data_IF_861427294785
#
_entry.id   IF_861427294785
#
_cell.length_a   1.000
_cell.length_b   1.000
_cell.length_c   1.000
_cell.angle_alpha   90.00
_cell.angle_beta   90.00
_cell.angle_gamma   90.00
#
_symmetry.space_group_name_H-M   'P 1'
#
loop_
_entity.id
_entity.type
_entity.pdbx_description
1 polymer ?
#
# COMPACT_ATOMS: atom_id res chain seq x y z
N UNK A 1 10.85 19.28 50.32
CA UNK A 1 9.55 19.04 48.97
C UNK A 1 10.73 19.29 47.78
N UNK A 2 10.71 17.50 47.49
CA UNK A 2 11.40 17.70 45.51
C UNK A 2 10.53 18.30 44.48
N UNK A 3 11.10 19.13 44.09
CA UNK A 3 10.32 20.09 42.99
C UNK A 3 10.47 18.81 41.49
N UNK A 4 9.72 18.02 41.21
CA UNK A 4 9.44 17.30 40.05
C UNK A 4 9.45 18.70 39.11
N UNK A 5 10.35 19.19 38.32
CA UNK A 5 10.64 19.52 37.17
C UNK A 5 10.09 18.82 35.96
N UNK A 6 8.73 18.95 35.89
CA UNK A 6 8.16 18.23 34.80
C UNK A 6 8.66 18.81 33.72
N UNK A 7 9.84 18.08 32.46
CA UNK A 7 10.35 18.43 31.25
C UNK A 7 8.75 19.29 30.90
N UNK A 8 8.67 19.89 29.64
CA UNK A 8 7.74 20.40 28.75
C UNK A 8 7.69 18.82 27.51
N UNK A 9 6.52 18.57 27.78
CA UNK A 9 6.63 17.72 27.06
C UNK A 9 6.17 18.00 25.24
N UNK A 10 7.54 17.59 24.75
CA UNK A 10 7.78 17.91 23.11
C UNK A 10 6.47 18.14 22.58
N UNK A 11 6.45 18.76 21.87
CA UNK A 11 5.24 18.88 21.34
C UNK A 11 5.27 18.42 19.86
N UNK A 12 4.33 17.14 20.29
CA UNK A 12 3.57 15.84 19.06
C UNK A 12 3.07 16.71 18.17
N UNK A 13 3.18 16.43 17.06
CA UNK A 13 2.56 17.04 16.05
C UNK A 13 1.88 16.29 14.42
N UNK A 14 1.64 16.52 13.56
CA UNK A 14 0.78 16.23 12.13
C UNK A 14 1.64 16.14 11.24
N UNK A 15 1.95 15.34 10.15
CA UNK A 15 2.53 15.21 8.95
C UNK A 15 1.43 15.25 8.27
N UNK A 16 0.62 15.61 7.05
CA UNK A 16 -0.02 15.62 6.51
C UNK A 16 0.88 15.31 4.85
N UNK A 17 0.49 13.97 4.60
CA UNK A 17 1.09 13.47 3.20
C UNK A 17 -0.04 13.36 2.48
N UNK A 18 0.81 14.17 1.35
CA UNK A 18 -0.07 14.19 -0.15
C UNK A 18 0.60 13.31 -1.32
N UNK A 19 0.22 12.43 -1.93
CA UNK A 19 0.46 11.16 -2.58
C UNK A 19 -0.08 11.74 -3.95
N UNK A 20 0.87 11.84 -4.91
CA UNK A 20 0.43 12.28 -6.48
C UNK A 20 1.37 11.06 -7.31
N UNK A 21 1.12 11.10 -8.96
CA UNK A 21 2.12 10.45 -9.97
C UNK A 21 1.67 11.12 -10.85
N UNK A 22 2.64 11.09 -11.64
CA UNK A 22 2.21 11.79 -12.99
C UNK A 22 2.11 10.04 -13.88
N UNK A 23 1.36 10.13 -14.81
CA UNK A 23 0.90 8.66 -15.45
C UNK A 23 1.11 9.72 -17.29
N UNK A 24 1.54 9.60 -18.08
CA UNK A 24 1.74 10.31 -19.31
C UNK A 24 1.72 12.00 -18.64
N UNK A 25 0.52 12.79 -19.45
CA UNK A 25 0.44 14.18 -19.12
C UNK A 25 -0.45 13.77 -17.93
N UNK A 26 -0.64 13.48 -17.32
CA UNK A 26 -2.30 13.52 -16.28
C UNK A 26 -1.62 12.90 -14.81
N UNK A 27 -1.41 14.18 -14.06
CA UNK A 27 -0.86 13.62 -12.42
C UNK A 27 -2.67 13.47 -11.94
N UNK A 28 -2.38 11.99 -11.32
CA UNK A 28 -3.23 11.32 -10.34
C UNK A 28 -2.98 11.00 -9.42
N UNK A 29 -3.89 11.49 -8.17
CA UNK A 29 -3.70 11.14 -6.78
C UNK A 29 -3.44 9.37 -6.56
N UNK A 30 -2.61 8.86 -5.31
CA UNK A 30 -2.71 7.95 -5.08
C UNK A 30 -2.97 7.37 -3.76
N UNK A 31 -4.32 6.91 -4.39
CA UNK A 31 -5.61 6.39 -2.90
C UNK A 31 -5.13 4.96 -2.59
N UNK A 32 -5.35 5.22 -0.92
CA UNK A 32 -5.30 3.53 -0.64
C UNK A 32 -4.00 2.48 -0.88
N UNK A 33 -3.09 3.45 -0.76
CA UNK A 33 -2.02 2.91 -0.78
C UNK A 33 -0.99 3.43 0.58
N UNK A 34 -0.53 2.28 1.20
CA UNK A 34 0.42 2.13 2.56
C UNK A 34 1.87 2.71 2.37
N UNK A 35 1.98 3.85 3.25
CA UNK A 35 3.28 4.04 3.51
C UNK A 35 3.72 3.85 5.14
N UNK A 36 5.54 4.25 5.42
CA UNK A 36 5.72 4.01 6.13
C UNK A 36 6.36 4.92 6.64
N UNK A 37 6.73 5.46 7.98
CA UNK A 37 7.51 6.48 8.44
C UNK A 37 9.03 5.67 9.30
N UNK A 38 9.68 5.89 8.97
CA UNK A 38 11.13 4.86 9.45
C UNK A 38 11.11 6.12 9.93
N UNK A 39 12.29 5.78 11.06
CA UNK A 39 13.39 7.16 11.86
C UNK A 39 14.55 6.89 10.92
N UNK A 40 15.06 8.08 10.88
CA UNK A 40 16.18 8.97 10.29
C UNK A 40 16.41 8.96 8.96
N UNK A 41 17.96 9.73 8.57
CA UNK A 41 17.84 9.61 6.85
C UNK A 41 17.96 8.88 5.94
N UNK A 42 17.75 8.90 5.06
CA UNK A 42 17.93 7.84 3.64
C UNK A 42 19.67 7.14 4.02
N UNK A 43 20.13 7.72 4.34
CA UNK A 43 22.02 7.78 4.39
C UNK A 43 22.08 6.64 5.78
N UNK A 44 21.40 6.84 7.16
CA UNK A 44 21.26 5.94 7.92
C UNK A 44 20.45 4.87 7.77
N UNK A 45 19.43 4.93 6.86
CA UNK A 45 19.03 4.06 6.21
C UNK A 45 19.06 3.24 4.81
N UNK A 46 20.05 3.24 4.58
CA UNK A 46 21.10 2.93 3.74
C UNK A 46 20.73 1.58 3.29
N UNK A 47 20.86 0.78 4.21
CA UNK A 47 20.83 -0.98 4.10
C UNK A 47 19.60 -0.97 3.86
N UNK A 48 18.66 -0.33 4.28
CA UNK A 48 17.37 -0.82 4.26
C UNK A 48 16.86 -0.34 3.06
N UNK A 49 17.40 0.67 2.68
CA UNK A 49 17.06 1.33 1.06
C UNK A 49 17.25 0.50 -0.20
N UNK A 50 18.88 0.13 0.14
CA UNK A 50 19.19 -1.26 -0.68
C UNK A 50 18.69 -2.22 -0.85
N UNK A 51 18.10 -2.74 0.07
CA UNK A 51 16.88 -3.94 -0.01
C UNK A 51 15.52 -3.81 -0.57
N UNK A 52 15.03 -2.70 -0.04
CA UNK A 52 13.91 -2.38 -0.99
C UNK A 52 13.81 -2.40 -2.47
N UNK A 53 15.18 -1.88 -3.02
CA UNK A 53 15.19 -1.30 -4.17
C UNK A 53 15.49 -2.59 -4.57
N UNK A 54 16.20 -3.74 -4.07
CA UNK A 54 16.58 -5.30 -5.02
C UNK A 54 15.12 -6.12 -4.65
N UNK A 55 14.23 -5.31 -3.77
CA UNK A 55 13.02 -6.17 -3.58
C UNK A 55 12.46 -6.39 -5.20
N UNK A 56 12.03 -7.65 -5.29
CA UNK A 56 11.50 -8.44 -6.50
C UNK A 56 10.44 -7.52 -6.58
N UNK A 57 10.10 -7.00 -8.10
CA UNK A 57 8.53 -6.76 -8.40
C UNK A 57 7.97 -7.39 -8.59
N UNK A 58 6.48 -7.74 -7.71
CA UNK A 58 5.39 -8.28 -7.60
C UNK A 58 4.39 -7.76 -8.25
N UNK A 59 3.93 -8.59 -9.34
CA UNK A 59 3.03 -7.76 -10.18
C UNK A 59 1.57 -8.16 -10.04
N UNK A 60 0.37 -7.95 -9.34
CA UNK A 60 -0.97 -8.38 -9.20
C UNK A 60 -1.45 -9.12 -10.74
N UNK A 61 -1.21 -8.98 -11.49
CA UNK A 61 -1.64 -9.88 -12.82
C UNK A 61 -0.82 -10.89 -12.93
N UNK A 62 0.63 -10.80 -12.74
CA UNK A 62 1.69 -11.93 -13.36
C UNK A 62 1.08 -12.98 -11.72
N UNK A 63 0.90 -12.28 -10.38
CA UNK A 63 0.51 -13.39 -9.85
C UNK A 63 -0.54 -14.12 -9.74
N UNK A 64 -2.25 -13.44 -10.20
CA UNK A 64 -3.14 -13.98 -10.60
C UNK A 64 -3.00 -15.19 -11.46
N UNK A 65 -2.04 -14.83 -12.61
CA UNK A 65 -2.09 -15.81 -14.24
C UNK A 65 -1.43 -16.76 -13.50
N UNK A 66 -0.11 -16.49 -13.01
CA UNK A 66 0.18 -17.59 -12.74
C UNK A 66 0.18 -18.83 -11.84
N UNK A 67 -1.30 -18.42 -11.08
CA UNK A 67 -2.18 -19.03 -10.15
C UNK A 67 -3.13 -19.69 -10.93
N UNK A 68 -3.61 -19.21 -12.06
CA UNK A 68 -4.66 -20.09 -12.89
C UNK A 68 -5.77 -19.23 -13.32
N UNK A 69 -5.56 -17.99 -12.56
CA UNK A 69 -6.79 -16.38 -12.61
C UNK A 69 -7.45 -16.43 -13.47
N UNK A 70 -8.63 -16.30 -13.74
CA UNK A 70 -9.26 -16.18 -14.94
C UNK A 70 -9.16 -14.06 -15.78
N UNK A 71 -8.92 -14.20 -16.87
CA UNK A 71 -9.24 -12.52 -17.26
C UNK A 71 -10.16 -12.18 -16.71
N UNK A 72 -11.49 -12.58 -16.77
CA UNK A 72 -12.60 -11.97 -15.62
C UNK A 72 -11.97 -11.33 -14.18
N UNK A 73 -11.46 -12.01 -13.56
CA UNK A 73 -11.20 -12.32 -12.15
C UNK A 73 -9.90 -11.06 -12.27
N UNK A 74 -8.73 -10.99 -12.89
CA UNK A 74 -7.85 -10.24 -13.00
C UNK A 74 -8.51 -8.70 -13.54
N UNK A 75 -9.08 -8.67 -14.59
CA UNK A 75 -10.00 -7.46 -14.71
C UNK A 75 -11.06 -6.58 -13.31
N UNK A 76 -11.36 -7.67 -12.62
CA UNK A 76 -12.03 -7.17 -11.47
C UNK A 76 -11.15 -6.22 -10.73
N UNK A 77 -9.96 -7.21 -10.41
CA UNK A 77 -8.92 -6.75 -9.53
C UNK A 77 -8.40 -5.48 -10.27
N UNK A 78 -8.71 -5.15 -11.29
CA UNK A 78 -8.18 -4.46 -11.54
C UNK A 78 -8.67 -2.90 -11.67
N UNK A 79 -9.72 -3.33 -12.05
CA UNK A 79 -10.77 -1.99 -12.30
C UNK A 79 -11.43 -1.32 -10.79
N UNK A 80 -11.26 -2.47 -9.85
CA UNK A 80 -11.79 -2.10 -8.21
C UNK A 80 -10.01 -1.56 -7.43
N UNK A 81 -8.97 -1.81 -8.14
CA UNK A 81 -7.27 -1.62 -7.36
C UNK A 81 -7.47 -2.24 -6.20
N UNK A 82 -7.44 -3.95 -6.21
CA UNK A 82 -7.85 -4.65 -5.34
C UNK A 82 -6.18 -5.61 -5.37
N UNK A 83 -5.93 -5.65 -4.10
CA UNK A 83 -5.42 -6.69 -3.91
C UNK A 83 -5.43 -8.40 -3.40
N UNK A 84 -6.93 -8.23 -3.44
CA UNK A 84 -7.34 -9.53 -2.58
C UNK A 84 -8.88 -9.82 -2.91
N UNK A 85 -9.60 -10.63 -3.42
CA UNK A 85 -11.15 -10.63 -3.06
C UNK A 85 -11.60 -10.07 -2.13
N UNK A 86 -11.26 -9.13 -1.11
CA UNK A 86 -11.73 -8.93 0.39
C UNK A 86 -11.71 -7.79 0.00
N UNK A 87 -11.39 -7.03 -0.90
CA UNK A 87 -11.64 -4.86 -0.73
C UNK A 87 -12.69 -4.55 -1.33
N UNK A 88 -13.60 -5.34 -1.49
CA UNK A 88 -14.92 -4.88 -2.35
C UNK A 88 -15.84 -6.45 -2.19
N UNK A 89 -17.25 -5.93 -1.45
CA UNK A 89 -18.19 -6.51 -1.89
C UNK A 89 -18.51 -7.41 -3.14
N UNK A 90 -18.51 -8.77 -3.19
CA UNK A 90 -18.99 -9.42 -4.50
C UNK A 90 -20.52 -9.21 -4.83
N UNK A 91 -21.06 -8.40 -6.13
CA UNK A 91 -22.26 -8.17 -6.52
C UNK A 91 -22.67 -9.54 -6.99
N UNK A 92 -24.01 -9.46 -7.16
CA UNK A 92 -24.85 -10.62 -8.13
C UNK A 92 -24.40 -10.62 -9.49
N UNK A 93 -24.13 -9.50 -9.88
CA UNK A 93 -23.55 -9.58 -11.69
C UNK A 93 -22.12 -10.28 -11.88
N UNK A 94 -21.38 -10.80 -10.21
CA UNK A 94 -20.17 -10.65 -10.44
C UNK A 94 -20.31 -12.64 -10.16
N UNK A 95 -21.87 -13.03 -9.83
CA UNK A 95 -21.80 -14.44 -9.99
C UNK A 95 -22.47 -15.07 -10.54
N UNK A 96 -23.09 -14.31 -11.68
CA UNK A 96 -24.03 -14.82 -12.66
C UNK A 96 -24.45 -14.14 -14.02
N UNK A 97 -24.81 -14.13 -15.39
CA UNK A 97 -24.46 -13.33 -16.19
C UNK A 97 -23.72 -13.32 -17.23
N UNK A 98 -23.34 -12.20 -17.71
CA UNK A 98 -22.10 -11.53 -18.65
C UNK A 98 -20.98 -10.42 -18.06
N UNK A 99 -21.19 -10.21 -16.62
CA UNK A 99 -20.21 -9.93 -15.72
C UNK A 99 -19.64 -10.85 -15.19
N UNK A 100 -20.33 -12.19 -15.06
CA UNK A 100 -19.83 -13.23 -14.33
C UNK A 100 -18.60 -13.59 -14.18
N UNK A 101 -17.44 -13.76 -13.31
CA UNK A 101 -16.60 -14.26 -12.75
C UNK A 101 -16.13 -15.17 -12.83
N UNK A 102 -15.80 -16.29 -13.26
CA UNK A 102 -15.73 -17.98 -13.42
C UNK A 102 -15.54 -18.44 -12.13
N UNK A 103 -14.38 -17.69 -11.09
CA UNK A 103 -14.07 -18.27 -9.95
C UNK A 103 -14.87 -17.88 -8.62
N UNK A 104 -15.61 -17.16 -8.67
CA UNK A 104 -16.94 -16.50 -8.06
C UNK A 104 -17.90 -16.78 -8.58
N UNK A 105 -18.25 -17.36 -9.39
CA UNK A 105 -19.31 -18.22 -9.86
C UNK A 105 -19.67 -19.40 -9.08
N UNK A 106 -18.08 -20.31 -9.51
CA UNK A 106 -17.81 -21.72 -9.02
C UNK A 106 -17.91 -21.77 -7.10
N UNK A 107 -17.16 -20.63 -6.52
CA UNK A 107 -17.64 -20.53 -5.30
C UNK A 107 -18.89 -20.07 -4.99
N UNK A 108 -19.82 -19.63 -5.36
CA UNK A 108 -21.07 -18.97 -5.37
C UNK A 108 -21.89 -20.44 -5.12
N UNK A 109 -21.88 -21.13 -6.59
CA UNK A 109 -22.79 -22.56 -6.87
C UNK A 109 -22.76 -23.84 -6.07
N UNK A 110 -20.86 -23.62 -5.20
CA UNK A 110 -20.83 -24.51 -3.79
C UNK A 110 -20.98 -24.03 -2.60
N UNK A 111 -20.89 -22.63 -2.66
CA UNK A 111 -21.54 -22.18 -1.00
C UNK A 111 -22.91 -22.10 -1.08
N UNK A 112 -23.74 -21.98 -1.79
CA UNK A 112 -25.10 -22.27 -2.53
C UNK A 112 -25.85 -23.52 -1.89
N UNK A 113 -24.70 -24.93 -2.40
CA UNK A 113 -24.95 -26.13 -2.31
C UNK A 113 -25.21 -26.58 -0.40
N UNK A 114 -24.16 -26.10 -0.64
CA UNK A 114 -24.21 -26.35 1.37
C UNK A 114 -25.05 -24.98 2.58
N UNK A 115 -25.22 -23.59 2.25
CA UNK A 115 -25.60 -23.17 2.83
C UNK A 115 -27.32 -22.67 2.32
N UNK A 116 -27.37 -22.97 1.21
CA UNK A 116 -29.04 -23.33 0.39
C UNK A 116 -29.80 -21.57 0.94
N UNK A 117 -29.21 -20.52 0.97
CA UNK A 117 -29.29 -19.22 0.68
C UNK A 117 -28.55 -18.59 0.37
N UNK A 118 -29.36 -17.63 -1.27
CA UNK A 118 -28.14 -16.84 -2.07
C UNK A 118 -26.95 -15.45 -1.21
N UNK A 119 -28.14 -15.19 -0.56
CA UNK A 119 -27.77 -13.88 0.39
C UNK A 119 -26.33 -14.12 1.17
N UNK A 120 -26.53 -15.24 1.67
CA UNK A 120 -25.46 -15.98 2.21
C UNK A 120 -23.97 -16.60 1.60
N UNK A 121 -24.54 -17.26 1.12
CA UNK A 121 -23.52 -18.06 -0.05
C UNK A 121 -22.77 -16.97 -1.19
N UNK A 122 -23.53 -15.69 -1.35
CA UNK A 122 -22.73 -14.54 -1.94
C UNK A 122 -21.54 -13.99 -0.43
N UNK A 123 -22.12 -13.67 0.30
CA UNK A 123 -20.95 -13.02 1.01
C UNK A 123 -20.23 -13.89 2.20
N UNK A 124 -20.24 -15.52 1.79
CA UNK A 124 -19.33 -16.26 2.26
C UNK A 124 -18.69 -17.06 1.06
N UNK A 125 -18.81 -16.55 -0.19
CA UNK A 125 -18.30 -16.89 -1.36
C UNK A 125 -16.58 -16.97 -1.42
N UNK A 126 -15.98 -16.07 -0.53
CA UNK A 126 -14.54 -15.92 -0.30
C UNK A 126 -13.93 -16.97 0.06
N UNK A 127 -14.69 -17.84 1.30
CA UNK A 127 -14.02 -18.94 1.80
C UNK A 127 -14.18 -20.02 1.16
N UNK A 128 -15.06 -19.93 -0.18
CA UNK A 128 -14.98 -21.18 -1.32
C UNK A 128 -13.68 -21.03 -2.37
N UNK A 129 -13.29 -20.35 -2.28
CA UNK A 129 -11.66 -19.88 -3.04
C UNK A 129 -10.80 -19.93 -2.76
N UNK A 130 -9.55 -21.03 -3.66
CA UNK A 130 -8.29 -21.44 -3.58
C UNK A 130 -7.62 -20.58 -2.75
N UNK A 131 -6.77 -20.44 -1.61
CA UNK A 131 -6.31 -19.79 -1.29
C UNK A 131 -5.21 -18.32 -1.87
N UNK A 132 -4.64 -18.96 -2.42
CA UNK A 132 -3.78 -18.27 -3.46
C UNK A 132 -4.56 -17.57 -4.50
N UNK A 133 -5.77 -17.62 -4.55
CA UNK A 133 -6.78 -16.83 -5.77
C UNK A 133 -7.37 -15.67 -4.60
N UNK A 134 -8.04 -16.23 -3.35
CA UNK A 134 -8.54 -15.24 -2.61
C UNK A 134 -7.55 -14.20 -2.14
N UNK A 135 -6.29 -14.60 -0.83
CA UNK A 135 -5.81 -13.71 -0.74
C UNK A 135 -4.08 -14.28 -0.71
N UNK A 136 -3.86 -14.35 -1.41
CA UNK A 136 -2.09 -14.59 -1.81
C UNK A 136 -1.42 -13.63 -1.85
N UNK A 137 -2.01 -13.21 -2.96
CA UNK A 137 -0.95 -11.76 -3.31
C UNK A 137 -0.85 -10.84 -2.50
N UNK A 138 -1.89 -10.57 -1.38
CA UNK A 138 -1.75 -9.69 -0.35
C UNK A 138 -1.01 -10.31 0.21
N UNK A 139 -0.81 -11.58 1.10
CA UNK A 139 -0.67 -12.10 2.02
C UNK A 139 0.93 -11.87 1.82
N UNK A 140 1.51 -12.52 0.46
CA UNK A 140 2.93 -12.64 -0.19
C UNK A 140 3.51 -11.43 0.15
N UNK A 141 2.84 -9.84 -0.39
CA UNK A 141 3.35 -8.95 -0.35
C UNK A 141 3.20 -8.37 1.21
N UNK A 142 2.46 -8.75 2.19
CA UNK A 142 2.46 -8.55 3.75
C UNK A 142 3.52 -8.68 4.42
N UNK A 143 4.13 -10.61 3.67
CA UNK A 143 5.25 -10.99 4.67
C UNK A 143 6.65 -9.82 3.78
N UNK A 144 6.65 -10.01 2.83
CA UNK A 144 7.75 -8.66 2.56
C UNK A 144 7.85 -7.42 3.15
N UNK A 145 6.80 -6.74 3.61
CA UNK A 145 6.31 -5.61 4.03
C UNK A 145 6.85 -5.56 5.32
N UNK A 146 6.60 -7.01 6.40
CA UNK A 146 6.93 -7.30 7.18
C UNK A 146 8.12 -7.60 7.80
N UNK A 147 9.03 -8.31 6.86
CA UNK A 147 10.39 -8.08 7.09
C UNK A 147 10.93 -7.04 6.96
N UNK A 148 10.91 -6.01 5.75
CA UNK A 148 11.51 -4.95 5.57
C UNK A 148 11.23 -4.26 6.90
N UNK A 149 9.87 -4.17 7.49
CA UNK A 149 9.66 -3.35 8.85
C UNK A 149 10.33 -3.59 9.74
N UNK A 150 10.62 -4.84 10.14
CA UNK A 150 11.34 -5.59 11.36
C UNK A 150 13.00 -5.11 10.93
N UNK A 151 13.15 -5.35 10.01
CA UNK A 151 14.73 -4.60 9.28
C UNK A 151 14.75 -3.46 9.55
N UNK A 152 13.92 -2.52 9.21
CA UNK A 152 14.05 -1.16 9.53
C UNK A 152 13.86 -0.94 11.20
N UNK A 153 13.09 -1.44 11.97
CA UNK A 153 12.91 -1.24 13.32
C UNK A 153 14.02 -2.01 14.12
N UNK A 154 14.74 -2.83 13.73
CA UNK A 154 16.19 -3.43 14.04
C UNK A 154 17.19 -2.57 14.11
N UNK A 155 17.10 -1.81 12.96
CA UNK A 155 18.41 -0.80 12.63
C UNK A 155 18.21 0.56 13.55
N UNK A 156 17.09 0.92 13.68
CA UNK A 156 17.04 2.38 14.04
C UNK A 156 16.65 1.90 16.08
N UNK A 157 16.36 1.00 16.20
CA UNK A 157 16.20 0.64 17.57
C UNK A 157 14.55 0.65 17.99
N UNK A 158 13.65 1.45 16.45
CA UNK A 158 12.72 2.32 16.96
C UNK A 158 10.91 1.90 16.57
N UNK A 159 10.06 1.98 16.41
CA UNK A 159 8.86 1.29 15.63
C UNK A 159 8.87 2.41 14.34
N UNK A 160 8.24 1.49 13.23
CA UNK A 160 7.98 2.05 12.44
C UNK A 160 6.67 2.10 12.22
N UNK A 161 6.13 3.49 11.99
CA UNK A 161 5.14 4.03 12.00
C UNK A 161 4.29 3.90 10.95
N UNK A 162 2.82 3.16 10.40
CA UNK A 162 2.47 3.13 9.12
C UNK A 162 1.11 3.76 8.80
N UNK A 163 1.09 4.50 7.43
CA UNK A 163 -0.22 5.33 7.10
C UNK A 163 -0.87 4.99 5.74
N UNK A 164 -2.32 4.90 5.45
CA UNK A 164 -2.86 4.88 4.36
C UNK A 164 -3.35 6.08 3.22
N UNK A 165 -3.14 6.20 2.83
CA UNK A 165 -3.90 7.19 2.07
C UNK A 165 -5.29 7.22 1.84
N UNK A 166 -6.05 8.25 1.74
CA UNK A 166 -7.52 8.17 1.81
C UNK A 166 -7.86 8.22 -0.12
N UNK A 167 -9.22 8.13 -0.34
CA UNK A 167 -9.56 8.26 -1.63
C UNK A 167 -9.26 9.52 -2.58
N UNK A 168 -8.40 10.25 -1.76
CA UNK A 168 -7.89 11.55 -2.09
C UNK A 168 -6.32 11.72 -2.15
N UNK A 169 -5.59 10.24 -2.15
CA UNK A 169 -3.88 10.14 -1.67
C UNK A 169 -3.58 11.25 -0.48
N UNK A 170 -4.53 11.53 0.16
CA UNK A 170 -4.12 12.29 1.31
C UNK A 170 -4.00 11.08 2.86
N UNK A 171 -2.99 11.29 3.84
CA UNK A 171 -2.65 10.67 4.85
C UNK A 171 -2.20 11.64 6.10
N UNK A 172 -2.33 11.65 6.85
CA UNK A 172 -2.08 12.15 8.30
C UNK A 172 -1.45 10.76 9.37
N UNK A 173 -0.30 11.42 9.28
CA UNK A 173 0.77 10.82 10.56
C UNK A 173 0.34 11.89 11.91
N UNK A 174 0.04 10.93 12.79
CA UNK A 174 -0.58 12.29 13.70
C UNK A 174 0.98 11.49 15.24
N UNK A 175 0.89 12.41 16.00
CA UNK A 175 1.99 11.56 17.47
C UNK A 175 3.19 11.93 16.91
N UNK A 176 3.54 12.62 16.12
CA UNK A 176 4.98 12.59 15.81
C UNK A 176 5.98 13.36 15.87
N UNK A 177 6.98 13.33 16.93
CA UNK A 177 8.17 14.07 17.80
C UNK A 177 9.01 14.71 16.09
N UNK A 178 9.49 15.90 16.48
CA UNK A 178 10.67 16.31 15.71
C UNK A 178 11.97 15.38 15.48
N UNK A 179 12.15 15.77 13.96
CA UNK A 179 13.26 14.68 13.89
C UNK A 179 13.46 14.17 12.32
N UNK A 180 14.43 13.72 11.66
CA UNK A 180 14.73 13.28 10.41
C UNK A 180 13.69 12.19 10.02
N UNK A 181 13.37 11.44 9.22
CA UNK A 181 12.61 10.51 8.90
C UNK A 181 13.00 10.26 7.02
N UNK A 182 13.05 8.96 7.15
CA UNK A 182 12.68 8.64 5.65
C UNK A 182 11.17 7.49 5.80
N UNK A 183 10.43 8.39 4.32
CA UNK A 183 8.96 8.07 3.90
C UNK A 183 9.06 7.14 2.95
N UNK A 184 8.41 6.03 2.75
CA UNK A 184 8.49 4.81 1.98
C UNK A 184 7.10 4.42 2.16
N UNK A 185 6.81 3.49 0.42
CA UNK A 185 5.80 2.41 0.70
C UNK A 185 6.20 1.03 0.45
N UNK A 186 7.47 1.36 0.91
CA UNK A 186 8.77 -0.21 1.21
C UNK A 186 8.29 -1.38 0.12
N UNK A 187 7.53 -1.36 -0.96
CA UNK A 187 7.06 -2.47 -1.95
C UNK A 187 6.20 -1.39 -2.93
N UNK A 188 7.35 -1.57 -3.82
CA UNK A 188 6.34 -0.96 -5.11
C UNK A 188 4.72 -0.40 -5.38
N UNK A 189 3.87 0.41 -5.35
CA UNK A 189 2.86 0.70 -5.59
C UNK A 189 2.64 0.60 -7.20
N UNK A 190 1.58 -0.45 -7.97
CA UNK A 190 1.10 -0.42 -9.00
C UNK A 190 0.41 0.75 -9.44
N UNK A 191 0.61 1.16 -10.91
CA UNK A 191 -0.26 1.82 -11.41
C UNK A 191 -0.22 1.52 -12.42
N UNK A 192 -0.95 1.75 -13.78
CA UNK A 192 -1.23 0.95 -15.06
C UNK A 192 -0.49 0.83 -15.79
N UNK A 193 0.61 1.17 -15.62
CA UNK A 193 1.71 0.80 -16.35
C UNK A 193 3.40 0.70 -15.87
N UNK A 194 3.22 1.22 -14.06
CA UNK A 194 4.50 0.73 -13.80
C UNK A 194 4.37 0.50 -11.86
N UNK A 195 5.33 -0.10 -11.59
CA UNK A 195 5.23 0.16 -9.99
C UNK A 195 6.06 1.05 -9.67
N UNK A 196 5.78 2.23 -8.71
CA UNK A 196 6.42 3.14 -8.32
C UNK A 196 6.78 3.00 -6.84
N UNK A 197 7.81 2.88 -6.67
CA UNK A 197 8.52 3.21 -5.40
C UNK A 197 8.99 4.45 -4.75
N UNK A 198 8.72 4.84 -3.88
CA UNK A 198 9.02 5.98 -3.27
C UNK A 198 10.05 5.78 -2.07
N UNK A 199 11.09 6.57 -1.79
CA UNK A 199 12.16 6.71 -0.75
C UNK A 199 12.49 8.04 -0.12
N UNK A 200 11.70 8.76 0.64
CA UNK A 200 11.99 10.27 0.87
C UNK A 200 12.48 10.73 2.00
N UNK A 201 13.28 11.59 2.24
CA UNK A 201 13.80 11.68 3.49
C UNK A 201 12.97 13.13 4.11
N UNK A 202 12.35 13.40 5.31
CA UNK A 202 11.76 14.08 5.79
C UNK A 202 12.22 14.69 6.74
N UNK A 203 13.03 16.16 7.18
CA UNK A 203 13.35 16.68 8.38
C UNK A 203 11.95 17.40 9.27
N UNK A 204 11.76 17.15 9.84
CA UNK A 204 9.87 17.53 10.82
C UNK A 204 10.83 18.47 12.00
N UNK A 205 10.56 19.60 11.79
CA UNK A 205 10.59 20.79 13.11
C UNK A 205 9.21 21.43 13.91
N UNK A 206 10.31 21.65 14.98
CA UNK A 206 8.90 21.67 16.65
C UNK A 206 7.90 22.68 15.74
N UNK A 207 8.20 23.65 15.04
CA UNK A 207 7.17 24.39 14.31
C UNK A 207 6.66 24.28 13.22
N UNK A 208 7.31 23.22 12.17
CA UNK A 208 6.69 21.96 10.96
C UNK A 208 5.28 21.65 11.75
N UNK A 209 4.86 21.33 12.71
CA UNK A 209 3.84 20.36 13.29
C UNK A 209 2.99 21.46 13.96
N UNK A 210 3.47 22.52 14.14
CA UNK A 210 2.11 23.89 14.51
C UNK A 210 1.37 24.32 13.39
N UNK A 211 1.68 24.06 11.85
CA UNK A 211 1.49 24.44 10.60
C UNK A 211 1.46 23.54 9.21
N UNK A 212 1.56 21.94 9.54
CA UNK A 212 1.51 21.02 8.93
C UNK A 212 -0.17 20.80 8.51
N UNK A 213 -1.39 21.17 9.17
CA UNK A 213 -2.43 21.39 8.54
C UNK A 213 -2.32 22.11 7.24
N UNK A 214 -1.84 23.47 7.23
CA UNK A 214 -1.52 24.26 5.97
C UNK A 214 -0.97 24.31 4.72
N UNK A 215 0.28 23.01 5.35
CA UNK A 215 0.96 22.55 4.09
C UNK A 215 1.25 21.16 3.74
N UNK A 216 1.23 20.53 2.86
CA UNK A 216 1.29 19.23 2.83
C UNK A 216 2.49 18.68 2.70
N UNK A 217 3.01 17.72 3.14
CA UNK A 217 4.65 17.04 2.02
C UNK A 217 3.88 15.92 0.83
N UNK A 218 4.82 16.90 0.23
CA UNK A 218 4.18 16.16 -1.41
C UNK A 218 5.01 15.17 -1.28
N UNK A 219 4.49 13.78 -1.77
CA UNK A 219 5.21 13.04 -2.91
C UNK A 219 4.73 12.75 -4.00
N UNK A 220 5.70 12.90 -5.36
CA UNK A 220 5.33 12.57 -6.68
C UNK A 220 6.45 12.04 -7.20
N UNK A 221 6.66 11.72 -8.47
CA UNK A 221 7.21 10.65 -9.10
C UNK A 221 8.10 11.84 -10.26
N UNK A 222 7.56 12.89 -10.04
CA UNK A 222 8.25 13.81 -10.74
C UNK A 222 9.09 14.54 -9.81
N UNK A 223 10.44 14.68 -10.78
CA UNK A 223 11.68 15.43 -9.62
C UNK A 223 11.93 16.59 -9.45
N UNK A 224 11.57 16.95 -8.06
CA UNK A 224 11.32 17.88 -7.06
C UNK A 224 12.95 18.03 -6.94
N UNK A 225 13.77 19.54 -6.72
CA UNK A 225 14.93 19.19 -6.60
C UNK A 225 15.16 19.52 -4.89
N UNK A 226 14.00 20.30 -4.60
CA UNK A 226 13.72 20.53 -3.42
C UNK A 226 13.58 19.36 -2.18
N UNK A 227 13.26 18.25 -3.09
CA UNK A 227 12.90 17.30 -1.98
C UNK A 227 14.11 16.28 -2.22
N UNK A 228 14.45 16.26 -0.89
CA UNK A 228 15.98 14.57 -0.84
C UNK A 228 14.91 13.37 -0.77
N UNK A 229 14.45 12.64 -2.37
CA UNK A 229 13.70 11.63 -2.61
C UNK A 229 14.05 10.70 -3.33
N UNK A 230 14.92 9.41 -3.59
CA UNK A 230 15.02 8.67 -4.55
C UNK A 230 13.43 7.75 -4.95
N UNK A 231 12.89 7.99 -6.14
CA UNK A 231 11.87 7.56 -7.04
C UNK A 231 12.39 6.57 -7.95
N UNK A 232 11.92 5.37 -7.57
CA UNK A 232 11.78 4.37 -8.73
C UNK A 232 11.04 3.32 -9.32
N UNK A 233 10.99 3.84 -10.47
CA UNK A 233 9.55 3.31 -11.28
C UNK A 233 10.30 2.61 -12.28
N UNK A 234 9.37 1.21 -12.01
CA UNK A 234 9.54 -0.02 -12.74
C UNK A 234 8.57 -0.46 -13.66
N UNK A 235 8.45 -0.69 -15.18
CA UNK A 235 7.56 -0.99 -16.31
C UNK A 235 6.68 -2.31 -15.39
N UNK A 236 5.45 -2.38 -15.02
CA UNK A 236 4.52 -3.95 -15.00
C UNK A 236 5.30 -5.15 -16.25
N UNK A 237 5.66 -6.02 -15.40
CA UNK A 237 6.64 -7.03 -16.40
C UNK A 237 5.00 -7.86 -17.28
N UNK A 238 5.32 -8.13 -18.47
CA UNK A 238 4.66 -8.78 -19.07
C UNK A 238 4.02 -10.71 -18.97
N UNK A 239 2.82 -10.70 -18.33
CA UNK A 239 2.69 -11.73 -17.96
C UNK A 239 1.95 -12.66 -19.29
N UNK A 240 2.79 -13.62 -19.34
CA UNK A 240 2.44 -14.89 -20.22
C UNK A 240 0.67 -15.84 -19.68
N UNK A 241 0.48 -15.71 -20.82
CA UNK A 241 -1.20 -16.60 -20.67
C UNK A 241 -0.35 -18.12 -20.26
N UNK A 242 -0.88 -18.98 -19.12
CA UNK A 242 -0.37 -20.32 -19.13
C UNK A 242 -1.68 -20.84 -20.06
#
# INVERSE_FOLDING_TARGET
MVAHTQTPQAARGVIRLKVKYKSSEVTKELPRKRFFLINGSIDQNKSLVEQIKQTPLMSRECYYRNHGASDALIKWLNENDCESVYCRAIEEKYTGGREAVPEFKAAYDQALGELKAPAIARRWLPNYLAPEIRDGFYTAKQQTISNLVKQAETATGKPVMSIMTDRKGTAYLTDIDPGVYTISNLVGSETNKSSILWVCEREVKATDLTIAMKRPFILSNEKDPKVKCEVIERPLPVCGAR
#
